data_IF_931513416825
#
_entry.id   IF_931513416825
#
_cell.length_a   1.000
_cell.length_b   1.000
_cell.length_c   1.000
_cell.angle_alpha   90.00
_cell.angle_beta   90.00
_cell.angle_gamma   90.00
#
_symmetry.space_group_name_H-M   'P 1'
#
loop_
_entity.id
_entity.type
_entity.pdbx_description
1 polymer ?
#
# COMPACT_ATOMS: atom_id res chain seq x y z
N UNK A 1 52.84 -40.34 36.80
CA UNK A 1 52.70 -40.55 35.59
C UNK A 1 50.77 -40.81 35.77
N UNK A 2 50.24 -40.24 35.78
CA UNK A 2 49.28 -38.91 34.84
C UNK A 2 49.13 -39.88 33.66
N UNK A 3 47.80 -40.70 34.47
CA UNK A 3 46.66 -41.03 33.45
C UNK A 3 44.78 -40.88 33.54
N UNK A 4 45.07 -39.65 33.51
CA UNK A 4 43.77 -38.98 33.73
C UNK A 4 43.02 -39.09 32.64
N UNK A 5 42.62 -40.30 31.72
CA UNK A 5 41.70 -39.92 30.62
C UNK A 5 40.54 -39.16 30.59
N UNK A 6 40.28 -37.76 29.22
CA UNK A 6 39.31 -36.98 28.84
C UNK A 6 37.90 -38.01 28.92
N UNK A 7 37.18 -37.91 29.91
CA UNK A 7 35.89 -37.89 29.69
C UNK A 7 34.97 -37.12 29.20
N UNK A 8 34.90 -37.43 27.76
CA UNK A 8 34.41 -36.91 26.67
C UNK A 8 32.24 -36.74 27.13
N UNK A 9 31.86 -36.02 27.62
CA UNK A 9 30.18 -36.32 27.73
C UNK A 9 29.47 -35.86 26.72
N UNK A 10 29.18 -36.68 25.44
CA UNK A 10 28.50 -36.46 24.37
C UNK A 10 26.71 -35.84 24.60
N UNK A 11 26.17 -35.66 25.28
CA UNK A 11 24.73 -35.48 26.17
C UNK A 11 24.57 -34.14 27.14
N UNK A 12 24.25 -33.04 26.03
CA UNK A 12 23.62 -31.94 27.01
C UNK A 12 22.47 -31.95 26.38
N UNK A 13 21.69 -32.41 26.75
CA UNK A 13 19.85 -32.73 26.10
C UNK A 13 19.23 -30.92 26.15
N UNK A 14 20.09 -29.52 26.46
CA UNK A 14 19.56 -28.74 26.54
C UNK A 14 20.15 -28.13 25.66
N UNK A 15 20.82 -27.93 24.56
CA UNK A 15 20.47 -27.72 23.57
C UNK A 15 19.16 -27.98 22.70
N UNK A 16 18.22 -27.09 23.30
CA UNK A 16 17.12 -27.11 22.39
C UNK A 16 17.31 -25.85 21.31
N UNK A 17 17.75 -26.87 20.40
CA UNK A 17 17.27 -26.21 18.45
C UNK A 17 16.32 -25.27 19.11
N UNK A 18 16.26 -24.11 19.46
CA UNK A 18 15.24 -22.94 19.02
C UNK A 18 14.63 -23.17 17.86
N UNK A 19 14.35 -23.86 17.44
CA UNK A 19 13.78 -24.01 15.41
C UNK A 19 13.17 -22.61 15.80
N UNK A 20 14.24 -21.62 15.20
CA UNK A 20 13.40 -20.36 14.70
C UNK A 20 12.45 -20.74 14.17
N UNK A 21 11.10 -20.21 14.48
CA UNK A 21 10.02 -19.80 13.31
C UNK A 21 10.40 -19.87 11.94
N UNK A 22 9.86 -20.70 11.20
CA UNK A 22 10.97 -20.15 9.52
C UNK A 22 10.30 -19.03 9.21
N UNK A 23 11.38 -18.07 9.30
CA UNK A 23 11.54 -16.93 8.71
C UNK A 23 11.41 -16.80 6.71
N UNK A 24 10.61 -16.07 6.38
CA UNK A 24 10.25 -15.75 5.42
C UNK A 24 11.06 -14.34 5.12
N UNK A 25 11.84 -14.40 3.88
CA UNK A 25 12.60 -13.10 3.65
C UNK A 25 11.47 -12.45 3.06
N UNK A 26 11.12 -10.64 3.36
CA UNK A 26 10.44 -10.01 2.72
C UNK A 26 10.61 -8.64 2.22
N UNK A 27 10.17 -8.07 1.33
CA UNK A 27 10.68 -6.69 1.05
C UNK A 27 9.80 -5.51 1.12
N UNK A 28 9.15 -5.15 2.14
CA UNK A 28 7.95 -4.33 2.78
C UNK A 28 7.98 -3.02 3.16
N UNK A 29 7.20 -2.19 2.57
CA UNK A 29 7.61 -0.93 3.13
C UNK A 29 6.69 -0.85 4.60
N UNK A 30 6.87 -0.47 5.43
CA UNK A 30 6.12 -0.45 6.55
C UNK A 30 6.51 1.13 7.36
N UNK A 31 5.40 1.42 8.46
CA UNK A 31 6.14 2.14 9.54
C UNK A 31 5.27 1.83 10.82
N UNK A 32 6.45 2.37 11.76
CA UNK A 32 5.80 2.13 12.99
C UNK A 32 5.09 3.38 13.80
N UNK A 33 4.26 3.24 13.84
CA UNK A 33 3.10 4.22 14.71
C UNK A 33 3.53 4.24 16.34
N UNK A 34 3.40 5.24 17.15
CA UNK A 34 3.36 5.52 18.35
C UNK A 34 2.83 6.52 18.63
N UNK A 35 3.38 7.21 19.71
CA UNK A 35 2.32 8.25 20.97
C UNK A 35 1.25 8.64 20.00
N UNK A 36 0.13 7.24 20.49
CA UNK A 36 -0.94 7.48 20.27
C UNK A 36 -1.36 7.53 18.82
N UNK A 37 -0.82 7.28 18.19
CA UNK A 37 -0.15 7.15 16.37
C UNK A 37 -0.26 8.45 15.59
N UNK A 38 0.35 9.57 16.70
CA UNK A 38 0.92 11.10 16.14
C UNK A 38 1.87 10.75 15.49
N UNK A 39 3.02 9.70 15.84
CA UNK A 39 4.37 9.80 15.85
C UNK A 39 4.33 8.55 14.67
N UNK A 40 4.93 8.86 13.19
CA UNK A 40 5.07 7.65 12.59
C UNK A 40 6.67 7.48 11.72
N UNK A 41 7.27 6.69 12.08
CA UNK A 41 8.78 6.23 11.38
C UNK A 41 8.33 5.33 9.95
N UNK A 42 9.01 5.75 9.24
CA UNK A 42 9.35 4.67 8.24
C UNK A 42 9.90 4.06 8.14
N UNK A 43 9.74 2.64 7.85
CA UNK A 43 10.63 1.33 8.24
C UNK A 43 10.25 0.50 6.35
N UNK A 44 11.08 -0.57 6.54
CA UNK A 44 11.34 -1.52 5.42
C UNK A 44 11.47 -3.29 6.67
N UNK A 45 10.21 -4.15 6.44
CA UNK A 45 10.31 -5.30 6.30
C UNK A 45 11.37 -5.81 6.20
N UNK A 46 12.37 -6.33 6.50
CA UNK A 46 13.64 -7.55 5.73
C UNK A 46 13.22 -8.75 5.94
N UNK A 47 12.80 -9.29 7.35
CA UNK A 47 11.75 -10.68 7.49
C UNK A 47 10.55 -11.18 8.41
N UNK A 48 10.14 -11.87 8.29
CA UNK A 48 8.65 -11.85 9.15
C UNK A 48 8.71 -13.53 9.36
N UNK A 49 8.45 -13.82 10.74
CA UNK A 49 8.17 -14.97 11.08
C UNK A 49 6.43 -14.84 11.70
N UNK A 50 6.04 -15.91 12.45
CA UNK A 50 4.56 -15.98 12.94
C UNK A 50 4.48 -15.29 14.31
N UNK A 51 5.94 -15.00 14.89
CA UNK A 51 6.20 -14.37 16.83
C UNK A 51 6.72 -13.11 16.59
N UNK A 52 6.98 -12.64 15.09
CA UNK A 52 8.05 -11.37 14.97
C UNK A 52 8.51 -11.25 13.80
N UNK A 53 9.48 -9.90 13.99
CA UNK A 53 9.63 -9.28 12.21
C UNK A 53 11.23 -8.72 12.70
N UNK A 54 11.95 -8.52 11.65
CA UNK A 54 13.24 -7.99 11.40
C UNK A 54 12.92 -6.92 10.18
N UNK A 55 12.74 -5.58 11.28
CA UNK A 55 12.11 -4.48 10.58
C UNK A 55 13.86 -3.20 10.91
N UNK A 56 13.87 -2.66 9.11
CA UNK A 56 15.15 -1.26 9.40
C UNK A 56 14.36 0.13 9.21
N UNK A 57 15.08 0.40 10.19
CA UNK A 57 14.54 2.09 10.37
C UNK A 57 15.87 2.67 9.40
N UNK A 58 15.32 3.45 8.27
CA UNK A 58 15.53 5.09 7.86
C UNK A 58 16.07 5.68 8.61
N UNK A 59 17.22 6.36 9.00
CA UNK A 59 17.57 7.31 9.25
C UNK A 59 17.99 7.23 11.02
N UNK A 60 18.43 5.71 11.55
CA UNK A 60 19.10 5.70 12.85
C UNK A 60 17.98 5.90 13.93
N UNK A 61 17.00 6.00 13.85
CA UNK A 61 16.32 7.04 15.19
C UNK A 61 15.93 5.50 16.16
N UNK A 62 15.60 6.20 16.99
CA UNK A 62 15.74 5.20 17.98
C UNK A 62 13.60 4.70 18.56
N UNK A 63 13.55 3.74 18.36
CA UNK A 63 12.53 3.11 18.47
C UNK A 63 11.61 3.03 19.80
N UNK A 64 10.73 3.33 20.36
CA UNK A 64 10.36 2.82 21.41
C UNK A 64 10.08 1.29 21.71
N UNK A 65 10.43 0.96 22.52
CA UNK A 65 9.95 -0.23 23.68
C UNK A 65 8.91 -1.10 22.83
N UNK A 66 7.56 -0.21 22.74
CA UNK A 66 6.04 -0.58 22.41
C UNK A 66 5.75 -0.03 21.23
N UNK A 67 5.20 -0.32 19.99
CA UNK A 67 4.41 0.60 18.95
C UNK A 67 3.61 -0.17 17.96
N UNK A 68 2.85 0.47 16.96
CA UNK A 68 1.99 0.17 16.41
C UNK A 68 3.13 -0.35 15.13
N UNK A 69 3.19 -1.68 14.87
CA UNK A 69 3.54 -2.01 13.24
C UNK A 69 2.99 -1.88 11.85
N UNK A 70 2.49 -0.74 11.10
CA UNK A 70 1.42 -1.03 9.96
C UNK A 70 2.29 -1.42 8.93
N UNK A 71 1.38 -1.84 7.99
CA UNK A 71 2.22 -2.76 6.87
C UNK A 71 1.30 -2.91 5.52
N UNK A 72 1.77 -1.70 4.70
CA UNK A 72 0.96 -0.71 3.57
C UNK A 72 0.90 -2.03 2.85
N UNK A 73 1.39 -2.84 2.01
CA UNK A 73 0.92 -3.64 1.00
C UNK A 73 0.27 -4.53 1.70
N UNK A 74 0.14 -5.19 2.78
CA UNK A 74 -0.71 -6.19 3.51
C UNK A 74 -1.99 -5.63 4.29
N UNK A 75 -2.05 -4.07 4.30
CA UNK A 75 -3.25 -3.80 4.59
C UNK A 75 -3.25 -4.49 6.31
N UNK A 76 -2.67 -4.06 7.53
CA UNK A 76 -2.92 -4.58 8.21
C UNK A 76 -1.50 -3.58 9.53
N UNK A 77 -2.47 -3.72 10.78
CA UNK A 77 -1.52 -3.19 12.09
C UNK A 77 -1.02 -4.09 12.93
N UNK A 78 -0.23 -4.07 13.67
CA UNK A 78 -0.05 -5.11 14.68
C UNK A 78 0.62 -4.18 16.01
N UNK A 79 0.72 -4.81 17.19
CA UNK A 79 0.95 -4.07 18.50
C UNK A 79 2.21 -5.09 18.28
N UNK A 80 4.01 -4.38 18.65
CA UNK A 80 5.17 -5.11 18.58
C UNK A 80 5.83 -4.35 19.87
N UNK A 81 6.43 -5.29 20.28
CA UNK A 81 7.95 -4.88 20.92
C UNK A 81 9.06 -5.00 20.22
N UNK A 82 10.06 -4.60 20.92
CA UNK A 82 11.29 -4.30 20.53
C UNK A 82 12.32 -5.07 21.28
N UNK A 83 12.76 -6.50 21.02
CA UNK A 83 13.46 -7.06 21.44
C UNK A 83 14.78 -6.62 21.69
N UNK A 84 16.00 -6.34 19.82
CA UNK A 84 17.09 -6.29 20.09
C UNK A 84 16.75 -4.52 18.90
N UNK A 85 17.82 -3.81 19.21
CA UNK A 85 17.96 -3.23 18.44
C UNK A 85 19.66 -2.85 17.70
N UNK A 86 20.09 -3.00 16.52
CA UNK A 86 21.54 -2.56 16.63
C UNK A 86 21.66 -1.70 15.31
N UNK A 87 21.99 -0.72 15.70
CA UNK A 87 21.85 0.77 14.53
C UNK A 87 20.61 0.61 14.18
N UNK A 88 20.54 0.88 12.84
CA UNK A 88 19.04 0.84 12.52
C UNK A 88 18.18 -0.28 12.03
N UNK A 89 18.93 -1.50 12.74
CA UNK A 89 18.08 -2.87 12.39
C UNK A 89 17.84 -2.88 13.72
N UNK A 90 16.36 -3.81 13.68
CA UNK A 90 15.58 -4.23 14.77
C UNK A 90 14.88 -5.41 14.57
N UNK A 91 14.58 -6.14 15.83
CA UNK A 91 14.06 -7.06 15.87
C UNK A 91 12.89 -6.92 17.17
N UNK A 92 11.21 -7.52 16.37
CA UNK A 92 10.10 -6.95 17.05
C UNK A 92 9.44 -8.24 17.05
N UNK A 93 9.00 -8.65 18.45
CA UNK A 93 8.17 -9.54 19.37
C UNK A 93 6.72 -9.23 18.62
N UNK A 94 5.59 -9.47 17.94
CA UNK A 94 4.08 -9.55 17.85
C UNK A 94 3.89 -9.79 19.41
N UNK A 95 3.49 -8.87 20.15
CA UNK A 95 2.24 -8.93 21.18
C UNK A 95 0.57 -8.95 21.57
N UNK A 96 0.34 -8.48 20.11
CA UNK A 96 -1.11 -8.29 19.76
C UNK A 96 -1.48 -9.19 18.34
N UNK A 97 -3.10 -9.08 18.00
CA UNK A 97 -3.18 -9.21 16.92
C UNK A 97 -3.49 -8.83 15.88
N UNK A 98 -3.35 -9.02 14.67
CA UNK A 98 -3.03 -8.72 13.78
C UNK A 98 -4.66 -7.81 13.18
N UNK A 99 -4.44 -6.62 13.38
CA UNK A 99 -5.77 -5.74 13.16
C UNK A 99 -5.61 -5.37 11.42
N UNK A 100 -6.75 -5.74 10.64
CA UNK A 100 -6.76 -5.52 9.41
C UNK A 100 -7.00 -3.91 9.34
N UNK A 101 -6.16 -3.10 8.38
CA UNK A 101 -6.44 -1.53 7.96
C UNK A 101 -5.94 -1.42 6.60
N UNK A 102 -7.82 -1.04 6.33
CA UNK A 102 -8.15 -0.55 4.98
C UNK A 102 -6.27 -0.08 4.06
N UNK A 103 -6.16 -0.51 2.83
CA UNK A 103 -5.06 -0.39 2.36
C UNK A 103 -4.96 1.18 1.80
N UNK A 104 -3.74 1.90 2.64
CA UNK A 104 -3.90 3.21 2.72
C UNK A 104 -4.16 4.15 1.57
N UNK A 105 -3.75 3.44 0.31
CA UNK A 105 -3.11 4.08 -0.70
C UNK A 105 -3.79 2.73 -1.65
N UNK A 106 -5.53 2.80 -2.53
CA UNK A 106 -5.82 2.28 -3.35
C UNK A 106 -6.18 3.22 -4.06
N UNK A 107 -5.49 3.07 -5.14
CA UNK A 107 -5.23 4.09 -6.03
C UNK A 107 -6.51 3.64 -7.25
N UNK A 108 -7.36 4.09 -7.20
CA UNK A 108 -8.88 3.61 -7.81
C UNK A 108 -8.18 4.42 -9.36
N UNK A 109 -7.82 3.79 -10.28
CA UNK A 109 -7.74 3.97 -12.11
C UNK A 109 -9.21 3.82 -11.97
N UNK A 110 -10.16 5.23 -12.08
CA UNK A 110 -11.37 5.50 -12.43
C UNK A 110 -10.86 5.34 -13.94
N UNK A 111 -11.31 4.18 -14.97
CA UNK A 111 -11.28 4.12 -16.24
C UNK A 111 -12.50 5.18 -16.68
N UNK A 112 -11.81 6.57 -17.11
CA UNK A 112 -12.67 7.67 -17.54
C UNK A 112 -13.20 6.53 -18.93
N UNK A 113 -14.83 6.86 -19.12
CA UNK A 113 -15.02 6.50 -20.32
C UNK A 113 -14.17 6.65 -21.45
N UNK A 114 -13.65 6.45 -22.28
CA UNK A 114 -13.24 6.50 -23.08
C UNK A 114 -14.58 6.56 -24.20
N UNK A 115 -15.17 7.62 -24.65
CA UNK A 115 -15.89 7.60 -25.40
C UNK A 115 -15.60 7.14 -27.01
N UNK A 116 -15.22 6.09 -27.50
CA UNK A 116 -15.29 5.37 -28.67
C UNK A 116 -16.32 5.90 -29.67
N UNK A 117 -16.26 7.14 -29.73
CA UNK A 117 -16.76 8.06 -30.70
C UNK A 117 -16.49 7.68 -32.26
N UNK A 118 -15.58 6.26 -32.56
CA UNK A 118 -15.57 6.24 -34.38
C UNK A 118 -15.08 5.15 -34.35
N UNK A 119 -15.64 3.87 -34.38
CA UNK A 119 -15.71 3.08 -35.39
C UNK A 119 -16.98 2.75 -35.88
N UNK A 120 -18.12 3.20 -36.15
CA UNK A 120 -19.02 2.99 -37.07
C UNK A 120 -19.01 2.08 -38.78
N UNK A 121 -18.96 0.97 -38.00
CA UNK A 121 -18.50 0.16 -39.40
C UNK A 121 -19.89 -0.08 -40.45
N UNK A 122 -19.97 1.26 -40.95
CA UNK A 122 -21.20 1.05 -41.99
C UNK A 122 -21.34 0.17 -42.71
N UNK A 123 -22.55 -0.46 -42.15
CA UNK A 123 -23.26 -1.02 -42.60
C UNK A 123 -25.07 -0.44 -42.60
N UNK A 124 -24.56 -0.04 -44.39
CA UNK A 124 -26.30 0.67 -44.92
C UNK A 124 -25.78 0.13 -46.26
N UNK A 125 -27.31 -0.36 -46.71
CA UNK A 125 -27.64 -1.15 -48.26
C UNK A 125 -27.55 0.42 -49.02
N UNK A 126 -26.62 0.19 -50.28
CA UNK A 126 -26.70 0.74 -51.54
C UNK A 126 -28.31 1.51 -51.59
N UNK A 127 -28.58 3.00 -51.58
CA UNK A 127 -29.28 3.16 -52.73
C UNK A 127 -28.70 4.87 -53.52
N UNK A 128 -29.46 4.48 -54.65
CA UNK A 128 -28.51 5.40 -55.76
C UNK A 128 -28.87 6.39 -56.12
N UNK A 129 -27.53 7.47 -56.04
CA UNK A 129 -27.35 8.81 -56.63
C UNK A 129 -28.45 9.34 -58.01
N UNK A 130 -28.90 10.23 -57.33
CA UNK A 130 -29.80 11.25 -58.55
C UNK A 130 -31.31 11.38 -57.43
N UNK A 131 -31.56 12.97 -57.52
CA UNK A 131 -31.12 14.14 -57.59
C UNK A 131 -32.12 15.30 -57.09
N UNK A 132 -32.18 16.05 -56.34
CA UNK A 132 -32.76 17.27 -56.67
C UNK A 132 -32.49 18.48 -55.84
N UNK A 133 -32.49 19.81 -56.54
CA UNK A 133 -31.93 20.87 -55.73
C UNK A 133 -32.38 21.94 -55.42
N UNK A 134 -32.46 22.47 -53.89
CA UNK A 134 -32.81 24.11 -53.74
C UNK A 134 -34.06 23.69 -52.72
N UNK A 135 -34.00 24.22 -51.30
CA UNK A 135 -35.09 24.78 -50.61
C UNK A 135 -34.42 26.07 -50.03
N UNK A 136 -34.92 27.49 -49.83
CA UNK A 136 -34.18 28.41 -49.66
C UNK A 136 -34.19 28.43 -47.72
N UNK A 137 -33.35 28.97 -47.15
CA UNK A 137 -33.11 29.20 -45.69
C UNK A 137 -34.28 30.35 -45.00
N UNK A 138 -34.81 29.89 -44.52
CA UNK A 138 -36.11 31.47 -43.78
C UNK A 138 -35.18 32.65 -42.77
N UNK A 139 -34.72 33.51 -43.03
CA UNK A 139 -34.24 34.51 -42.69
C UNK A 139 -34.46 35.07 -40.68
N UNK A 140 -33.78 35.08 -40.51
CA UNK A 140 -33.68 34.98 -39.07
C UNK A 140 -33.74 36.50 -38.78
N UNK A 141 -35.08 37.26 -37.87
CA UNK A 141 -35.20 38.54 -37.56
C UNK A 141 -34.75 38.80 -36.11
N UNK A 142 -33.67 39.77 -36.08
CA UNK A 142 -32.97 40.66 -34.95
C UNK A 142 -34.49 41.28 -34.18
N UNK A 143 -34.53 40.54 -33.05
CA UNK A 143 -35.32 41.57 -31.84
C UNK A 143 -34.77 42.78 -31.16
N UNK A 144 -34.75 44.17 -31.37
CA UNK A 144 -33.93 44.96 -30.75
C UNK A 144 -34.46 45.19 -29.48
N UNK A 145 -33.44 45.36 -28.58
CA UNK A 145 -33.20 45.56 -27.07
C UNK A 145 -34.28 46.33 -26.27
N UNK A 146 -34.16 46.02 -24.68
CA UNK A 146 -34.84 46.88 -23.87
C UNK A 146 -33.77 46.32 -22.69
N UNK A 147 -33.33 47.85 -22.51
CA UNK A 147 -32.55 48.31 -21.24
C UNK A 147 -33.65 48.94 -20.61
N UNK A 148 -33.62 48.25 -19.22
CA UNK A 148 -34.52 48.14 -18.18
C UNK A 148 -33.80 48.15 -16.73
N UNK A 149 -33.09 49.40 -16.34
CA UNK A 149 -32.93 50.05 -14.60
C UNK A 149 -32.65 48.83 -13.64
N UNK A 150 -31.57 48.81 -12.62
CA UNK A 150 -31.04 49.28 -11.57
C UNK A 150 -31.91 50.28 -10.80
N UNK A 151 -32.72 49.76 -9.54
CA UNK A 151 -33.10 49.96 -8.52
C UNK A 151 -32.60 49.72 -7.12
N UNK A 152 -32.41 50.47 -6.01
CA UNK A 152 -31.32 50.14 -5.06
C UNK A 152 -31.72 49.56 -3.85
#
# INVERSE_FOLDING_TARGET
>A
MSSHEPVDHPDDPNAVDQARTPRTRVLKGAYAAFNQEFSAIPCTLRDISATGAHVVFEGGWFVPDRFMLHVDIDGYKIECERVWQRGSECGVRFIGEKLVTGKARQQVLTPEPYADESIAVSNAPSRPIFGDPAAPRPVQRHRPGGFGRRTR
#
